data_IF_257399221223
#
_entry.id   IF_257399221223
#
_cell.length_a   1.000
_cell.length_b   1.000
_cell.length_c   1.000
_cell.angle_alpha   90.00
_cell.angle_beta   90.00
_cell.angle_gamma   90.00
#
_symmetry.space_group_name_H-M   'P 1'
#
loop_
_entity.id
_entity.type
_entity.pdbx_description
1 polymer ?
#
# COMPACT_ATOMS: atom_id res chain seq x y z
N UNK A 1 58.53 -20.44 -82.40
CA UNK A 1 57.24 -20.17 -81.84
C UNK A 1 57.64 -20.13 -80.12
N UNK A 2 58.32 -20.82 -79.74
CA UNK A 2 58.41 -21.36 -78.26
C UNK A 2 58.10 -19.56 -77.38
N UNK A 3 59.63 -18.90 -78.15
CA UNK A 3 59.47 -17.73 -77.17
C UNK A 3 58.19 -16.53 -76.84
N UNK A 4 57.56 -16.99 -78.26
CA UNK A 4 56.63 -15.95 -78.26
C UNK A 4 55.37 -16.20 -77.11
N UNK A 5 55.25 -17.76 -77.14
CA UNK A 5 54.38 -18.13 -76.09
C UNK A 5 54.99 -18.13 -74.56
N UNK A 6 55.80 -18.00 -73.96
CA UNK A 6 56.91 -18.15 -73.32
C UNK A 6 56.66 -15.97 -72.45
N UNK A 7 56.18 -15.89 -73.21
CA UNK A 7 56.56 -14.17 -73.52
C UNK A 7 54.82 -13.59 -73.03
N UNK A 8 54.03 -14.22 -74.07
CA UNK A 8 52.44 -14.47 -73.73
C UNK A 8 52.17 -14.93 -72.39
N UNK A 9 52.60 -15.81 -71.99
CA UNK A 9 52.04 -16.24 -70.74
C UNK A 9 52.66 -15.90 -69.37
N UNK A 10 53.81 -14.19 -69.32
CA UNK A 10 54.60 -13.96 -68.64
C UNK A 10 53.62 -12.64 -68.79
N UNK A 11 53.42 -12.36 -69.65
CA UNK A 11 52.55 -11.47 -69.76
C UNK A 11 50.77 -10.99 -69.07
N UNK A 12 50.58 -12.38 -69.76
CA UNK A 12 49.41 -12.93 -68.91
C UNK A 12 49.64 -13.02 -67.09
N UNK A 13 50.72 -13.59 -66.88
CA UNK A 13 51.02 -13.83 -65.37
C UNK A 13 50.72 -12.27 -64.93
N UNK A 14 51.72 -11.21 -65.14
CA UNK A 14 51.59 -10.25 -64.74
C UNK A 14 50.62 -9.19 -64.67
N UNK A 15 49.42 -8.83 -65.87
CA UNK A 15 47.98 -9.12 -65.70
C UNK A 15 47.06 -9.18 -64.60
N UNK A 16 47.12 -10.66 -64.17
CA UNK A 16 46.71 -11.50 -63.73
C UNK A 16 47.19 -10.70 -61.81
N UNK A 17 48.59 -11.23 -61.90
CA UNK A 17 48.59 -10.35 -60.51
C UNK A 17 48.33 -8.97 -60.43
N UNK A 18 48.84 -7.90 -61.15
CA UNK A 18 48.00 -6.58 -60.99
C UNK A 18 46.39 -6.47 -60.62
N UNK A 19 45.70 -7.48 -61.50
CA UNK A 19 43.90 -7.45 -61.11
C UNK A 19 43.70 -8.07 -60.12
N UNK A 20 44.69 -8.70 -59.19
CA UNK A 20 44.72 -9.41 -58.11
C UNK A 20 45.04 -8.63 -57.03
N UNK A 21 46.06 -7.42 -57.11
CA UNK A 21 46.53 -7.03 -55.99
C UNK A 21 45.49 -5.47 -56.02
N UNK A 22 44.87 -5.18 -57.03
CA UNK A 22 43.76 -4.13 -56.88
C UNK A 22 42.73 -4.62 -55.61
N UNK A 23 42.46 -6.04 -56.26
CA UNK A 23 41.25 -6.62 -55.96
C UNK A 23 41.46 -6.59 -54.08
N UNK A 24 43.15 -6.88 -53.83
CA UNK A 24 43.55 -7.19 -52.43
C UNK A 24 43.45 -5.85 -51.83
N UNK A 25 43.77 -4.96 -52.64
CA UNK A 25 43.62 -3.33 -52.14
C UNK A 25 41.97 -2.65 -51.67
N UNK A 26 41.29 -3.40 -52.54
CA UNK A 26 39.94 -3.04 -52.24
C UNK A 26 39.49 -3.92 -50.89
N UNK A 27 39.77 -5.10 -50.63
CA UNK A 27 39.27 -6.10 -49.87
C UNK A 27 38.84 -5.25 -48.07
N UNK A 28 39.87 -4.30 -47.66
CA UNK A 28 39.28 -3.67 -46.69
C UNK A 28 38.37 -2.60 -46.39
N UNK A 29 38.19 -2.03 -48.09
CA UNK A 29 36.95 -1.38 -47.99
C UNK A 29 35.39 -2.25 -48.08
N UNK A 30 35.83 -3.07 -48.27
CA UNK A 30 34.56 -4.15 -48.59
C UNK A 30 34.20 -4.84 -47.21
N UNK A 31 35.61 -4.62 -46.47
CA UNK A 31 35.58 -5.05 -45.04
C UNK A 31 34.54 -4.12 -44.19
N UNK A 32 35.06 -2.78 -44.63
CA UNK A 32 34.87 -1.47 -44.02
C UNK A 32 32.94 -1.56 -44.38
N UNK A 33 32.51 -1.60 -45.32
CA UNK A 33 31.01 -1.71 -45.52
C UNK A 33 30.11 -2.77 -44.86
N UNK A 34 30.80 -4.23 -45.34
CA UNK A 34 30.20 -4.97 -44.57
C UNK A 34 30.37 -4.64 -42.92
N UNK A 35 30.81 -3.56 -42.30
CA UNK A 35 30.91 -3.82 -40.59
C UNK A 35 30.00 -2.18 -40.51
N UNK A 36 30.00 -1.61 -41.41
CA UNK A 36 28.82 -0.06 -41.26
C UNK A 36 27.87 -0.77 -41.44
N UNK A 37 27.44 -1.79 -42.29
CA UNK A 37 26.53 -2.50 -42.90
C UNK A 37 25.54 -3.24 -41.65
N UNK A 38 26.43 -3.95 -41.18
CA UNK A 38 26.35 -4.47 -39.47
C UNK A 38 25.45 -4.07 -38.94
N UNK A 39 26.20 -2.58 -38.44
CA UNK A 39 26.21 -1.25 -37.52
C UNK A 39 24.93 -0.49 -37.33
N UNK A 40 24.61 -0.63 -39.25
CA UNK A 40 23.04 0.16 -39.51
C UNK A 40 22.06 -0.91 -38.51
N UNK A 41 22.42 -2.12 -39.64
CA UNK A 41 20.91 -3.14 -38.74
C UNK A 41 20.93 -3.48 -37.82
N UNK A 42 21.87 -4.05 -36.51
CA UNK A 42 22.22 -3.68 -35.58
C UNK A 42 21.30 -1.86 -34.47
N UNK A 43 21.12 -1.15 -35.49
CA UNK A 43 20.50 0.26 -34.74
C UNK A 43 19.25 0.25 -35.35
N UNK A 44 18.77 -0.38 -36.48
CA UNK A 44 17.73 -0.48 -36.88
C UNK A 44 16.65 -1.57 -36.34
N UNK A 45 17.29 -2.97 -35.97
CA UNK A 45 16.58 -3.94 -35.07
C UNK A 45 16.28 -3.03 -33.43
N UNK A 46 17.43 -2.26 -33.12
CA UNK A 46 17.34 -1.93 -31.43
C UNK A 46 16.33 -0.53 -31.47
N UNK A 47 16.03 0.42 -32.98
CA UNK A 47 14.76 1.25 -33.54
C UNK A 47 13.35 0.38 -33.10
N UNK A 48 13.02 -0.58 -33.79
CA UNK A 48 12.31 -1.21 -33.86
C UNK A 48 11.51 -2.06 -32.34
N UNK A 49 12.68 -2.57 -31.95
CA UNK A 49 12.67 -2.87 -30.61
C UNK A 49 11.91 -1.85 -29.67
N UNK A 50 12.51 -0.50 -29.70
CA UNK A 50 11.95 0.62 -29.02
C UNK A 50 10.54 1.04 -29.00
N UNK A 51 10.26 1.18 -30.29
CA UNK A 51 8.77 2.13 -30.70
C UNK A 51 8.01 0.79 -30.63
N UNK A 52 8.35 -0.73 -30.52
CA UNK A 52 7.19 -1.63 -30.10
C UNK A 52 6.95 -1.48 -28.64
N UNK A 53 8.47 -1.13 -27.59
CA UNK A 53 7.83 -0.81 -26.58
C UNK A 53 7.20 0.97 -26.22
N UNK A 54 7.33 1.62 -27.02
CA UNK A 54 6.65 2.87 -27.13
C UNK A 54 5.12 2.41 -27.64
N UNK A 55 4.59 2.10 -28.54
CA UNK A 55 3.74 1.39 -28.69
C UNK A 55 2.67 0.68 -27.65
N UNK A 56 3.49 -0.06 -26.83
CA UNK A 56 3.25 -0.69 -25.60
C UNK A 56 2.53 0.03 -24.44
N UNK A 57 3.82 1.20 -24.04
CA UNK A 57 3.22 2.54 -23.12
C UNK A 57 2.08 3.87 -24.06
N UNK A 58 2.12 3.70 -24.94
CA UNK A 58 1.15 4.27 -25.70
C UNK A 58 -0.33 3.57 -25.77
N UNK A 59 -0.40 2.64 -26.16
CA UNK A 59 -1.48 1.89 -25.54
C UNK A 59 -2.44 2.21 -24.19
N UNK A 60 -1.04 1.88 -23.23
CA UNK A 60 -1.54 1.55 -21.44
C UNK A 60 -1.84 3.30 -21.78
N UNK A 61 -1.36 4.12 -21.81
CA UNK A 61 -1.78 5.38 -21.61
C UNK A 61 -2.76 5.84 -22.34
N UNK A 62 -3.76 5.25 -23.29
CA UNK A 62 -4.67 5.40 -23.98
C UNK A 62 -5.93 4.24 -24.00
N UNK A 63 -5.17 4.10 -22.72
CA UNK A 63 -6.32 3.21 -21.48
C UNK A 63 -6.32 3.79 -20.25
N UNK A 64 -5.45 4.49 -19.97
CA UNK A 64 -5.40 5.39 -18.64
C UNK A 64 -6.50 6.95 -19.14
N UNK A 65 -6.56 7.18 -20.05
CA UNK A 65 -7.19 8.67 -20.70
C UNK A 65 -8.59 7.91 -20.89
N UNK A 66 -8.55 7.09 -21.59
CA UNK A 66 -10.17 6.15 -21.70
C UNK A 66 -11.24 5.74 -20.17
N UNK A 67 -10.05 6.20 -19.49
CA UNK A 67 -10.55 5.89 -17.89
C UNK A 67 -11.97 4.69 -18.27
N UNK A 68 -10.99 3.24 -18.32
CA UNK A 68 -11.19 2.27 -18.17
C UNK A 68 -10.97 2.02 -16.92
N UNK A 69 -11.98 1.46 -16.19
CA UNK A 69 -11.91 1.37 -14.77
C UNK A 69 -10.66 0.33 -14.21
N UNK A 70 -10.11 -0.14 -15.28
CA UNK A 70 -8.82 -1.12 -14.96
C UNK A 70 -7.78 -0.55 -14.55
N UNK A 71 -7.22 0.68 -14.66
CA UNK A 71 -6.47 1.33 -13.79
C UNK A 71 -6.87 1.40 -12.38
N UNK A 72 -7.79 1.81 -11.93
CA UNK A 72 -8.60 2.49 -10.77
C UNK A 72 -8.66 1.01 -9.79
N UNK A 73 -9.04 -0.58 -10.32
CA UNK A 73 -8.91 -1.66 -10.09
C UNK A 73 -7.55 -2.56 -10.22
N UNK A 74 -6.84 -2.34 -11.05
CA UNK A 74 -5.57 -3.17 -11.51
C UNK A 74 -4.87 -2.51 -9.94
N UNK A 75 -4.94 -0.97 -9.23
CA UNK A 75 -4.23 -0.13 -8.20
C UNK A 75 -4.96 -0.94 -7.30
N UNK A 76 -6.64 -0.82 -7.16
CA UNK A 76 -7.31 -0.98 -5.67
C UNK A 76 -7.57 -2.43 -5.15
N UNK A 77 -7.74 -3.58 -6.32
CA UNK A 77 -7.38 -5.01 -6.18
C UNK A 77 -6.33 -5.67 -5.57
N UNK A 78 -5.32 -4.89 -5.71
CA UNK A 78 -3.56 -5.35 -5.71
C UNK A 78 -3.43 -4.23 -4.32
N UNK A 79 -3.64 -3.11 -3.79
CA UNK A 79 -3.30 -2.79 -2.77
C UNK A 79 -4.27 -2.89 -1.56
N UNK A 80 -5.72 -3.69 -2.09
CA UNK A 80 -6.39 -3.80 -0.75
C UNK A 80 -5.80 -5.37 -0.24
N UNK A 81 -5.40 -6.18 -1.44
CA UNK A 81 -5.47 -7.48 -0.74
C UNK A 81 -3.68 -7.44 -0.12
N UNK A 82 -2.97 -6.71 -0.88
CA UNK A 82 -1.24 -6.03 -0.28
C UNK A 82 -1.43 -6.14 1.03
N UNK A 83 -2.46 -4.86 1.60
CA UNK A 83 -2.99 -4.11 2.92
C UNK A 83 -3.34 -5.16 3.74
N UNK A 84 -4.06 -6.54 3.67
CA UNK A 84 -4.23 -7.66 4.57
C UNK A 84 -3.08 -7.86 4.70
N UNK A 85 -2.75 -8.84 3.66
CA UNK A 85 -1.73 -9.81 3.93
C UNK A 85 -0.33 -8.84 4.67
N UNK A 86 0.05 -7.56 4.20
CA UNK A 86 0.92 -7.22 5.18
C UNK A 86 0.57 -6.90 6.49
N UNK A 87 -0.36 -6.47 6.86
CA UNK A 87 -0.78 -6.16 8.59
C UNK A 87 -1.16 -7.68 9.07
N UNK A 88 -1.34 -8.57 7.95
CA UNK A 88 -1.42 -10.15 9.10
C UNK A 88 -0.04 -10.64 8.96
N UNK A 89 1.21 -10.27 8.05
CA UNK A 89 2.34 -10.54 8.59
C UNK A 89 2.90 -9.72 9.70
N UNK A 90 2.99 -8.27 9.45
CA UNK A 90 3.03 -7.43 11.06
C UNK A 90 2.47 -7.59 12.39
N UNK A 91 1.43 -8.40 12.04
CA UNK A 91 0.66 -9.02 13.49
C UNK A 91 1.45 -10.08 13.86
N UNK A 92 2.01 -10.64 13.21
CA UNK A 92 2.97 -12.19 13.47
C UNK A 92 4.28 -11.25 13.98
N UNK A 93 4.81 -10.41 13.16
CA UNK A 93 6.14 -9.60 13.70
C UNK A 93 5.83 -8.73 15.06
N UNK A 94 4.69 -8.49 15.18
CA UNK A 94 4.57 -7.92 16.53
C UNK A 94 4.62 -8.92 17.95
N UNK A 95 3.95 -10.54 17.29
CA UNK A 95 4.00 -11.31 18.53
C UNK A 95 5.43 -11.89 18.23
N UNK A 96 6.12 -11.42 17.49
CA UNK A 96 8.07 -11.59 17.68
C UNK A 96 8.63 -11.02 18.41
N UNK A 97 7.94 -9.63 18.41
CA UNK A 97 8.56 -8.23 19.18
C UNK A 97 8.00 -8.88 20.80
N UNK A 98 6.62 -9.13 21.00
CA UNK A 98 6.46 -9.32 22.15
C UNK A 98 7.14 -10.53 23.21
N UNK A 99 7.74 -11.40 22.28
CA UNK A 99 8.73 -13.01 22.46
C UNK A 99 9.97 -12.31 23.27
N UNK A 100 10.44 -10.93 21.78
CA UNK A 100 11.54 -10.70 22.47
C UNK A 100 11.66 -8.96 23.49
N UNK A 101 10.76 -9.14 23.51
CA UNK A 101 10.35 -8.14 24.64
C UNK A 101 9.95 -8.89 26.47
N UNK A 102 9.37 -10.07 26.60
CA UNK A 102 9.78 -11.03 27.48
C UNK A 102 10.59 -11.41 28.20
N UNK A 103 11.78 -11.37 27.01
CA UNK A 103 13.32 -12.09 26.83
C UNK A 103 14.18 -11.21 27.34
N UNK A 104 13.67 -9.90 27.59
CA UNK A 104 14.82 -8.57 27.81
C UNK A 104 13.94 -8.44 29.14
N UNK A 105 12.83 -7.57 29.64
CA UNK A 105 12.17 -7.44 30.61
C UNK A 105 12.45 -7.94 32.00
N UNK A 106 12.03 -9.30 32.03
CA UNK A 106 12.87 -9.91 33.09
C UNK A 106 14.26 -9.73 33.93
N UNK A 107 15.37 -10.27 33.10
CA UNK A 107 16.76 -9.82 33.41
C UNK A 107 16.67 -7.81 33.93
N UNK A 108 16.58 -7.47 32.79
CA UNK A 108 16.16 -6.03 33.03
C UNK A 108 15.38 -5.41 34.73
N UNK A 109 14.70 -5.99 34.73
CA UNK A 109 14.01 -5.82 36.06
C UNK A 109 14.84 -5.48 37.40
N UNK A 110 15.76 -7.15 37.53
CA UNK A 110 16.39 -6.82 38.20
C UNK A 110 18.12 -6.18 38.27
N UNK A 111 18.24 -5.92 36.91
CA UNK A 111 19.18 -4.63 36.93
C UNK A 111 18.75 -3.54 36.92
N UNK A 112 17.71 -3.29 36.74
CA UNK A 112 17.50 -1.98 36.69
C UNK A 112 16.45 -1.79 37.79
N UNK A 113 16.05 -2.64 38.52
CA UNK A 113 15.06 -2.64 39.74
C UNK A 113 13.71 -2.34 39.39
N UNK A 114 13.15 -3.85 39.31
CA UNK A 114 11.99 -4.05 38.95
C UNK A 114 10.57 -3.28 39.62
N UNK A 115 11.07 -3.06 41.11
CA UNK A 115 9.78 -2.11 41.92
C UNK A 115 10.19 -0.46 41.74
N UNK A 116 10.86 -0.05 41.07
CA UNK A 116 10.98 1.27 40.35
C UNK A 116 10.32 1.29 39.09
N UNK A 117 9.16 2.48 39.48
CA UNK A 117 7.83 2.84 38.43
C UNK A 117 8.30 4.38 38.47
N UNK A 118 8.30 4.63 36.67
CA UNK A 118 7.97 6.09 36.29
C UNK A 118 6.56 6.25 35.99
N UNK A 119 6.04 7.01 36.30
CA UNK A 119 4.74 7.17 35.35
C UNK A 119 3.59 6.02 35.47
N UNK A 120 3.78 5.36 36.60
CA UNK A 120 2.87 4.62 36.62
C UNK A 120 2.98 2.96 35.93
N UNK A 121 4.68 3.12 34.88
CA UNK A 121 5.23 1.82 34.53
C UNK A 121 6.33 1.39 35.30
N UNK A 122 6.55 0.17 34.92
CA UNK A 122 8.36 -0.43 35.64
C UNK A 122 8.91 0.06 34.57
N UNK A 123 10.01 0.10 35.38
CA UNK A 123 10.99 1.05 34.68
C UNK A 123 11.91 -0.12 33.74
N UNK A 124 11.44 -1.45 33.63
CA UNK A 124 12.48 -2.36 33.59
C UNK A 124 11.85 -2.86 31.82
N UNK A 125 10.24 -2.43 31.98
CA UNK A 125 9.31 -2.60 30.40
C UNK A 125 9.66 -1.26 30.44
N UNK A 126 9.58 -0.01 30.14
CA UNK A 126 10.32 0.83 29.74
C UNK A 126 11.36 0.32 28.50
N UNK A 127 12.73 -0.21 29.29
CA UNK A 127 13.64 -0.06 28.98
C UNK A 127 13.92 -1.01 27.68
N UNK A 128 12.82 -2.49 28.41
CA UNK A 128 12.70 -3.46 27.26
C UNK A 128 12.18 -2.83 25.60
N UNK A 129 11.07 -1.58 26.00
CA UNK A 129 10.59 -1.11 24.51
C UNK A 129 11.43 -0.27 24.14
N UNK A 130 12.15 0.31 24.87
CA UNK A 130 13.26 1.37 24.33
C UNK A 130 14.63 0.39 23.34
N UNK A 131 14.95 -0.71 24.34
CA UNK A 131 15.83 -1.34 23.47
C UNK A 131 15.13 -2.12 21.82
N UNK A 132 13.88 -2.57 22.35
CA UNK A 132 13.51 -2.99 20.40
C UNK A 132 12.76 -1.63 19.57
N UNK A 133 12.69 -0.66 20.14
CA UNK A 133 12.29 0.50 19.20
C UNK A 133 13.67 1.08 18.49
N UNK A 134 15.04 0.96 19.22
CA UNK A 134 16.24 1.34 18.80
C UNK A 134 16.42 -0.01 18.13
N UNK A 135 16.30 -1.11 17.94
CA UNK A 135 16.31 -2.09 17.55
C UNK A 135 16.12 -2.25 16.12
N UNK A 136 14.50 -1.78 16.05
CA UNK A 136 13.36 -2.07 14.81
C UNK A 136 14.05 -0.41 14.12
N UNK A 137 14.07 0.52 14.38
CA UNK A 137 15.19 1.85 14.21
C UNK A 137 16.27 1.35 13.01
N UNK A 138 17.27 0.73 13.90
CA UNK A 138 18.57 0.23 12.92
C UNK A 138 18.22 -1.06 12.17
N UNK A 139 17.27 -1.62 11.98
CA UNK A 139 17.06 -2.58 11.08
C UNK A 139 16.15 -1.90 9.82
N UNK A 140 15.48 -1.19 10.18
CA UNK A 140 14.99 -0.53 8.94
C UNK A 140 16.16 -0.09 8.16
N UNK A 141 16.77 1.02 8.99
CA UNK A 141 17.87 1.36 8.16
C UNK A 141 18.66 0.62 7.45
N UNK A 142 19.31 -0.38 7.94
CA UNK A 142 19.88 -1.74 7.22
C UNK A 142 18.98 -1.62 6.08
N UNK A 143 17.85 -2.29 6.04
CA UNK A 143 17.16 -2.54 4.60
C UNK A 143 17.07 -1.73 4.13
N UNK A 144 16.85 0.21 4.47
CA UNK A 144 16.64 0.86 3.39
C UNK A 144 18.10 0.95 2.91
N UNK A 145 19.63 1.03 3.37
CA UNK A 145 20.34 0.92 2.97
C UNK A 145 20.92 -0.26 2.38
N UNK A 146 20.81 -0.91 2.33
CA UNK A 146 20.61 -2.25 0.85
C UNK A 146 19.66 -2.23 0.27
N UNK A 147 18.49 -1.03 0.08
CA UNK A 147 17.90 -1.12 -0.81
C UNK A 147 16.75 -2.17 -1.07
N UNK A 148 16.28 -3.06 0.36
CA UNK A 148 15.50 -3.91 0.41
C UNK A 148 14.09 -3.33 -0.11
N UNK A 149 14.03 -2.31 0.74
CA UNK A 149 13.01 -1.77 1.06
C UNK A 149 13.47 -0.08 0.86
N UNK A 150 12.38 0.64 0.62
CA UNK A 150 12.35 2.33 0.01
C UNK A 150 11.09 3.33 1.07
N UNK A 151 11.28 2.96 2.36
CA UNK A 151 10.05 3.91 2.64
C UNK A 151 10.99 5.70 3.22
N UNK A 152 12.27 5.38 3.03
CA UNK A 152 13.40 7.19 3.08
C UNK A 152 13.78 6.81 1.99
N UNK A 153 13.54 7.27 0.74
CA UNK A 153 13.94 7.65 -0.40
C UNK A 153 15.74 8.47 -0.45
N UNK A 154 15.69 9.18 0.70
CA UNK A 154 16.68 10.13 0.43
C UNK A 154 17.81 9.39 1.26
N UNK A 155 17.86 8.07 2.11
CA UNK A 155 19.12 7.29 2.13
C UNK A 155 19.16 6.08 1.18
N UNK A 156 17.67 5.81 -0.09
CA UNK A 156 18.25 5.82 -1.82
C UNK A 156 19.28 6.39 -2.37
N UNK A 157 19.07 7.98 -2.13
CA UNK A 157 19.94 8.54 -3.07
C UNK A 157 21.46 8.99 -2.77
N UNK A 158 21.74 8.08 -1.51
CA UNK A 158 23.22 8.52 -1.13
C UNK A 158 24.15 7.96 -2.03
N UNK A 159 25.24 8.83 -1.77
CA UNK A 159 26.52 7.93 -2.47
C UNK A 159 26.96 6.63 -2.15
N UNK A 160 27.36 5.83 -2.86
CA UNK A 160 27.41 3.94 -2.75
C UNK A 160 28.73 4.18 -1.35
N UNK A 161 30.04 5.38 -1.23
CA UNK A 161 30.64 4.85 -0.06
C UNK A 161 29.94 4.87 0.90
N UNK A 162 28.57 6.22 1.43
CA UNK A 162 28.15 6.12 2.50
C UNK A 162 27.53 5.49 2.80
N UNK A 163 26.65 4.62 1.74
CA UNK A 163 25.97 3.49 2.31
C UNK A 163 26.37 2.42 2.49
N UNK A 164 27.45 1.98 2.12
CA UNK A 164 28.24 0.60 2.17
C UNK A 164 28.67 1.05 3.60
N UNK A 165 29.32 2.64 3.79
CA UNK A 165 29.79 2.88 5.73
C UNK A 165 28.52 2.28 6.57
N UNK A 166 27.20 3.60 5.72
CA UNK A 166 26.28 3.04 6.83
C UNK A 166 25.70 1.40 7.62
N UNK A 167 25.72 0.63 6.09
CA UNK A 167 25.33 -1.20 6.44
C UNK A 167 26.37 -1.40 7.51
N UNK A 168 27.56 -0.75 7.59
CA UNK A 168 28.59 -1.65 8.74
C UNK A 168 28.48 -1.09 9.65
N UNK A 169 27.90 0.57 9.97
CA UNK A 169 27.52 1.07 11.31
C UNK A 169 26.13 0.08 11.71
N UNK A 170 25.11 0.17 11.26
CA UNK A 170 23.85 -0.56 11.76
C UNK A 170 23.97 -2.00 11.48
N UNK A 171 24.76 -2.74 11.28
CA UNK A 171 24.83 -4.02 11.48
C UNK A 171 25.60 -4.35 12.33
N UNK A 172 27.01 -3.02 12.56
CA UNK A 172 27.84 -3.42 13.91
C UNK A 172 26.98 -3.04 14.99
N UNK A 173 25.77 -2.26 15.53
CA UNK A 173 25.03 -1.53 16.06
C UNK A 173 23.94 -3.27 16.20
N UNK A 174 23.39 -3.33 15.42
CA UNK A 174 22.74 -4.37 15.76
C UNK A 174 22.92 -5.80 16.45
N UNK A 175 24.38 -5.98 16.21
CA UNK A 175 25.26 -7.09 16.49
C UNK A 175 25.52 -7.02 18.24
N UNK A 176 25.83 -5.66 18.42
CA UNK A 176 26.18 -5.45 19.66
C UNK A 176 24.89 -5.78 20.19
N UNK A 177 23.95 -5.34 20.02
CA UNK A 177 22.46 -5.15 20.91
C UNK A 177 21.87 -6.92 20.98
N UNK A 178 22.28 -7.42 19.76
CA UNK A 178 22.10 -8.87 19.85
C UNK A 178 22.86 -9.66 20.40
N UNK A 179 24.21 -9.22 21.29
CA UNK A 179 25.18 -10.18 21.80
C UNK A 179 24.84 -8.94 23.23
N UNK A 180 24.27 -8.06 23.67
CA UNK A 180 24.06 -7.95 25.09
C UNK A 180 22.54 -8.33 24.86
N UNK A 181 21.23 -8.90 24.24
CA UNK A 181 20.77 -9.64 24.52
C UNK A 181 20.41 -11.17 25.04
N UNK A 182 21.50 -11.59 23.89
CA UNK A 182 22.13 -13.08 24.58
C UNK A 182 22.79 -13.17 25.68
N UNK A 183 23.44 -11.89 26.12
CA UNK A 183 23.93 -12.28 27.71
C UNK A 183 22.60 -11.96 28.60
N UNK A 184 21.65 -10.71 28.01
CA UNK A 184 20.58 -11.09 29.33
C UNK A 184 19.46 -12.04 29.83
N UNK A 185 19.68 -12.66 28.06
CA UNK A 185 18.87 -14.01 27.89
C UNK A 185 19.33 -15.01 28.89
N UNK A 186 20.94 -14.84 28.76
CA UNK A 186 21.84 -15.99 30.09
C UNK A 186 21.37 -15.48 31.48
N UNK A 187 21.16 -13.95 31.49
CA UNK A 187 21.05 -13.78 33.11
C UNK A 187 19.55 -14.42 32.91
N UNK A 188 18.79 -13.89 32.74
CA UNK A 188 17.37 -14.88 32.73
C UNK A 188 17.62 -16.20 33.24
N UNK A 189 18.18 -17.11 32.20
CA UNK A 189 18.32 -18.77 32.57
C UNK A 189 18.67 -18.78 34.24
N UNK A 190 20.18 -18.13 34.35
CA UNK A 190 20.64 -18.39 35.99
C UNK A 190 19.92 -17.94 36.81
N UNK A 191 18.80 -17.11 36.96
CA UNK A 191 18.02 -16.62 37.88
C UNK A 191 16.59 -17.34 38.06
N UNK A 192 16.40 -18.07 36.83
CA UNK A 192 15.31 -18.84 37.02
C UNK A 192 15.53 -20.29 37.69
N UNK A 193 16.92 -21.12 37.22
CA UNK A 193 17.66 -21.91 37.99
C UNK A 193 17.65 -21.30 39.71
N UNK A 194 17.99 -20.27 40.29
CA UNK A 194 18.05 -20.01 41.39
C UNK A 194 16.76 -20.03 41.98
N UNK A 195 15.69 -19.07 41.78
CA UNK A 195 14.71 -19.33 42.16
C UNK A 195 14.23 -20.73 42.40
N UNK A 196 14.31 -21.68 41.49
CA UNK A 196 13.89 -22.97 41.30
C UNK A 196 14.36 -24.10 42.44
N UNK A 197 15.95 -23.64 42.45
CA UNK A 197 16.81 -24.52 43.67
C UNK A 197 16.26 -23.83 45.23
N UNK A 198 16.09 -22.25 45.13
CA UNK A 198 15.52 -22.17 46.77
C UNK A 198 14.46 -22.60 46.65
N UNK A 199 12.84 -22.42 45.47
CA UNK A 199 12.24 -23.47 46.15
C UNK A 199 11.66 -24.40 46.66
N UNK A 200 13.20 -25.12 45.58
CA UNK A 200 12.87 -27.07 45.83
C UNK A 200 13.26 -26.89 47.15
N UNK A 201 14.36 -26.63 48.19
CA UNK A 201 14.88 -26.04 49.29
C UNK A 201 13.92 -25.88 50.72
N UNK A 202 13.20 -24.95 50.02
CA UNK A 202 12.21 -24.12 50.91
C UNK A 202 11.02 -25.20 50.95
N UNK A 203 10.43 -26.27 50.13
CA UNK A 203 9.04 -27.08 49.97
C UNK A 203 10.19 -28.10 50.94
N UNK A 204 11.17 -28.93 50.55
CA UNK A 204 11.70 -29.42 51.68
C UNK A 204 12.12 -31.44 50.75
N UNK A 205 11.70 -30.55 49.12
CA UNK A 205 12.02 -31.61 48.13
C UNK A 205 13.27 -32.10 47.21
N UNK A 206 14.02 -32.01 48.32
CA UNK A 206 15.28 -32.09 48.04
C UNK A 206 16.33 -33.10 46.88
N UNK A 207 15.03 -34.38 46.56
CA UNK A 207 15.78 -35.47 46.07
C UNK A 207 15.68 -35.62 44.34
N UNK A 208 14.45 -34.22 44.25
CA UNK A 208 13.58 -34.91 42.49
C UNK A 208 14.53 -33.88 41.60
N UNK A 209 15.58 -33.04 41.97
CA UNK A 209 16.42 -31.67 41.20
C UNK A 209 17.67 -32.16 40.49
N UNK A 210 17.99 -33.39 41.02
CA UNK A 210 19.11 -33.56 40.63
C UNK A 210 19.36 -34.10 39.00
N UNK A 211 17.85 -34.61 38.44
CA UNK A 211 17.64 -35.69 37.03
C UNK A 211 17.33 -33.98 36.07
N UNK A 212 16.87 -33.21 36.26
CA UNK A 212 16.85 -32.04 35.49
C UNK A 212 18.19 -31.04 35.10
N UNK A 213 18.82 -30.58 35.84
CA UNK A 213 20.35 -30.43 36.01
C UNK A 213 21.05 -30.69 34.26
N UNK A 214 21.10 -31.85 34.27
CA UNK A 214 21.73 -32.46 33.28
C UNK A 214 21.04 -32.22 31.77
N UNK A 215 20.18 -31.59 31.44
CA UNK A 215 19.64 -30.83 30.37
C UNK A 215 19.40 -29.66 30.46
N UNK A 216 19.70 -28.59 31.68
CA UNK A 216 19.50 -27.34 31.87
C UNK A 216 20.40 -26.56 30.71
N UNK A 217 21.59 -26.90 30.33
CA UNK A 217 22.09 -26.17 29.09
C UNK A 217 21.87 -26.34 27.72
N UNK A 218 20.77 -27.14 27.88
CA UNK A 218 20.71 -27.27 26.15
C UNK A 218 19.29 -25.73 25.98
N UNK A 219 18.28 -25.25 27.53
CA UNK A 219 17.65 -24.30 27.95
C UNK A 219 18.53 -23.27 28.10
N UNK A 220 19.28 -23.24 28.51
CA UNK A 220 20.21 -21.91 28.30
C UNK A 220 20.95 -21.61 26.90
N UNK A 221 21.11 -22.40 26.69
CA UNK A 221 21.72 -21.97 25.33
C UNK A 221 20.40 -22.04 23.51
N UNK A 222 19.29 -22.83 24.00
CA UNK A 222 18.50 -22.24 23.14
C UNK A 222 17.66 -21.06 23.66
N UNK A 223 18.14 -20.14 24.76
CA UNK A 223 17.30 -19.12 24.93
C UNK A 223 18.38 -18.02 24.54
N UNK A 224 19.90 -18.38 24.90
CA UNK A 224 20.58 -17.31 24.82
C UNK A 224 20.48 -17.39 22.56
N UNK A 225 20.42 -18.22 22.35
CA UNK A 225 20.29 -18.57 20.95
C UNK A 225 19.52 -17.49 20.02
N UNK A 226 17.92 -17.72 20.87
CA UNK A 226 16.72 -16.80 20.78
C UNK A 226 17.07 -15.14 20.89
N UNK A 227 17.66 -14.69 22.03
CA UNK A 227 18.20 -13.39 22.47
C UNK A 227 19.13 -13.12 21.14
N UNK A 228 20.25 -13.66 20.65
CA UNK A 228 20.47 -13.48 19.59
C UNK A 228 20.24 -13.41 18.28
N UNK A 229 19.16 -14.01 18.23
CA UNK A 229 18.54 -14.54 16.75
C UNK A 229 17.18 -13.20 16.49
N UNK A 230 16.35 -12.91 17.46
CA UNK A 230 15.29 -12.62 17.03
C UNK A 230 15.46 -10.68 17.18
N UNK A 231 16.56 -10.39 17.38
CA UNK A 231 16.70 -9.10 16.70
C UNK A 231 17.15 -8.63 15.17
N UNK A 232 17.79 -9.91 14.73
CA UNK A 232 17.91 -10.29 13.45
C UNK A 232 16.47 -10.84 12.66
N UNK A 233 15.50 -10.84 12.99
CA UNK A 233 14.66 -11.63 12.85
C UNK A 233 13.65 -10.45 12.57
N UNK A 234 13.79 -9.37 13.66
CA UNK A 234 13.11 -8.43 13.88
C UNK A 234 13.32 -6.92 12.58
N UNK A 235 14.40 -7.27 12.04
CA UNK A 235 14.75 -6.59 10.69
C UNK A 235 13.83 -6.96 9.85
N UNK A 236 13.60 -7.85 9.65
CA UNK A 236 12.70 -8.40 8.47
C UNK A 236 11.18 -8.08 8.31
N UNK A 237 11.02 -7.11 9.24
CA UNK A 237 9.81 -6.24 9.74
C UNK A 237 9.78 -5.08 8.85
N UNK A 238 10.76 -4.44 8.42
CA UNK A 238 10.93 -3.24 7.62
C UNK A 238 9.95 -3.66 6.75
N UNK A 239 10.45 -4.97 5.65
CA UNK A 239 9.63 -5.13 4.45
C UNK A 239 8.36 -5.23 4.35
N UNK A 240 7.46 -6.33 5.23
CA UNK A 240 5.86 -5.85 5.58
C UNK A 240 5.66 -4.65 5.70
N UNK A 241 6.09 -3.65 6.27
CA UNK A 241 5.83 -2.47 7.14
C UNK A 241 5.93 -1.67 5.73
N UNK A 242 6.49 -1.76 5.18
CA UNK A 242 6.97 -0.73 3.67
C UNK A 242 5.59 -1.14 2.87
N UNK A 243 5.30 -2.62 2.65
CA UNK A 243 3.82 -2.60 2.18
C UNK A 243 2.70 -1.99 2.31
N UNK A 244 2.91 -2.45 4.20
CA UNK A 244 1.87 -1.88 4.32
C UNK A 244 1.23 -0.12 4.87
N UNK A 245 2.67 0.44 4.82
CA UNK A 245 2.81 2.00 4.44
C UNK A 245 2.33 2.59 3.18
N UNK A 246 2.77 2.05 2.12
CA UNK A 246 1.68 2.10 0.87
C UNK A 246 0.74 1.55 0.43
N UNK A 247 0.05 0.09 0.30
CA UNK A 247 -1.03 0.08 0.75
C UNK A 247 -2.07 0.95 1.17
N UNK A 248 -1.45 1.25 2.86
CA UNK A 248 -2.56 1.80 3.97
C UNK A 248 -2.57 3.51 3.44
N UNK A 249 -1.77 4.03 2.26
CA UNK A 249 -2.40 5.31 1.66
C UNK A 249 -3.41 5.10 0.58
N UNK A 250 -3.23 4.01 0.10
CA UNK A 250 -4.03 3.66 -1.02
C UNK A 250 -5.29 3.50 -0.67
N UNK A 251 -5.24 2.70 0.20
CA UNK A 251 -6.60 2.28 1.72
C UNK A 251 -7.59 3.38 2.16
N UNK A 252 -6.51 4.32 2.75
CA UNK A 252 -6.97 5.21 3.01
C UNK A 252 -7.67 6.04 2.04
N UNK A 253 -7.00 6.50 1.02
CA UNK A 253 -7.80 7.16 0.17
C UNK A 253 -9.24 6.89 -0.74
N UNK A 254 -8.98 5.40 -0.83
CA UNK A 254 -10.43 5.07 -1.35
C UNK A 254 -11.86 5.32 -0.09
N UNK A 255 -11.25 4.44 0.63
CA UNK A 255 -12.45 4.50 1.84
C UNK A 255 -12.69 6.60 2.61
N UNK A 256 -11.76 7.31 2.06
CA UNK A 256 -12.00 8.50 2.41
C UNK A 256 -13.09 9.18 1.09
N UNK A 257 -12.86 9.16 0.06
CA UNK A 257 -13.31 8.86 -0.98
C UNK A 257 -14.89 8.24 -0.95
N UNK A 258 -15.26 7.04 -0.51
CA UNK A 258 -16.52 6.47 -0.28
C UNK A 258 -17.63 6.97 0.89
N UNK A 259 -16.59 7.61 2.11
CA UNK A 259 -17.21 8.17 2.82
C UNK A 259 -17.59 9.80 2.12
N UNK A 260 -17.14 10.86 1.62
CA UNK A 260 -17.38 11.80 0.82
C UNK A 260 -18.13 11.66 0.36
N UNK A 261 -18.47 10.54 -1.17
CA UNK A 261 -19.61 9.69 -1.52
C UNK A 261 -20.87 9.42 -0.69
N UNK A 262 -20.69 9.27 -0.09
CA UNK A 262 -21.74 8.57 1.32
C UNK A 262 -22.36 10.14 1.70
N UNK A 263 -21.51 10.51 2.48
CA UNK A 263 -22.06 11.88 2.68
C UNK A 263 -22.76 13.29 1.59
N UNK A 264 -22.24 13.04 0.89
CA UNK A 264 -22.71 13.32 -0.38
C UNK A 264 -24.16 13.15 -0.79
N UNK A 265 -24.62 11.65 -0.79
CA UNK A 265 -25.45 11.20 -1.24
C UNK A 265 -26.80 11.45 -0.14
N UNK A 266 -26.05 10.80 1.50
CA UNK A 266 -27.04 11.44 2.52
C UNK A 266 -27.53 12.58 2.71
N UNK A 267 -26.78 13.92 2.39
CA UNK A 267 -27.33 15.04 1.57
C UNK A 267 -28.12 15.42 0.84
N UNK A 268 -27.88 14.93 -0.10
CA UNK A 268 -29.28 14.67 -1.35
C UNK A 268 -30.15 14.21 -0.86
N UNK A 269 -30.13 12.98 -0.22
CA UNK A 269 -31.50 12.02 0.33
C UNK A 269 -32.20 13.47 1.53
N UNK A 270 -31.59 13.69 1.98
CA UNK A 270 -31.99 14.39 2.94
C UNK A 270 -32.66 15.86 2.78
N UNK A 271 -31.80 16.49 1.00
CA UNK A 271 -32.40 18.01 0.61
C UNK A 271 -33.36 17.63 -0.71
N UNK A 272 -33.49 16.24 -0.77
CA UNK A 272 -34.92 15.75 -1.31
C UNK A 272 -36.18 15.61 -0.99
N UNK A 273 -35.78 14.60 0.43
CA UNK A 273 -37.16 15.01 1.54
C UNK A 273 -37.73 16.19 1.76
N UNK A 274 -36.54 16.97 2.29
CA UNK A 274 -37.13 18.25 2.89
C UNK A 274 -37.85 19.05 1.15
N UNK A 275 -37.44 19.04 -0.10
CA UNK A 275 -37.99 19.36 -0.74
C UNK A 275 -39.35 18.65 -1.08
N UNK A 276 -39.79 17.44 -0.98
CA UNK A 276 -40.94 17.02 -0.93
C UNK A 276 -41.76 17.39 -0.31
N UNK A 277 -41.38 17.21 1.05
CA UNK A 277 -42.25 17.51 2.02
C UNK A 277 -42.54 18.63 2.10
N UNK A 278 -42.07 19.79 1.64
CA UNK A 278 -42.64 21.19 1.86
C UNK A 278 -43.34 21.55 0.39
N UNK A 279 -43.34 20.64 -0.72
CA UNK A 279 -44.65 20.37 -1.46
C UNK A 279 -45.62 20.04 -1.10
N UNK A 280 -46.13 19.38 -0.16
CA UNK A 280 -46.59 18.62 0.36
C UNK A 280 -47.30 19.61 1.57
N UNK A 281 -46.33 19.74 1.88
CA UNK A 281 -47.24 21.09 3.28
C UNK A 281 -48.05 22.07 2.02
N UNK A 282 -47.11 22.43 1.03
CA UNK A 282 -48.02 23.50 -0.01
C UNK A 282 -49.53 22.97 -0.37
N UNK A 283 -49.23 21.79 -0.67
CA UNK A 283 -50.53 21.00 -1.69
C UNK A 283 -51.59 20.79 -0.23
N UNK A 284 -51.36 20.41 1.04
CA UNK A 284 -52.06 20.45 1.94
C UNK A 284 -52.62 21.48 2.20
N UNK A 285 -52.07 22.51 2.27
CA UNK A 285 -52.47 24.16 2.73
C UNK A 285 -53.00 24.97 1.27
N UNK A 286 -53.01 24.47 0.66
CA UNK A 286 -54.01 25.30 -0.95
C UNK A 286 -55.31 24.11 -0.38
N UNK A 287 -55.46 22.88 -0.59
CA UNK A 287 -56.32 22.12 -0.14
C UNK A 287 -57.00 22.73 1.01
N UNK A 288 -56.41 22.95 2.15
CA UNK A 288 -57.56 23.35 3.44
C UNK A 288 -58.06 24.51 2.96
N UNK A 289 -57.23 25.41 2.07
CA UNK A 289 -58.16 27.00 1.55
C UNK A 289 -59.07 26.94 0.53
N UNK A 290 -58.71 25.57 -0.43
CA UNK A 290 -59.66 25.92 -1.70
C UNK A 290 -60.60 25.16 -1.72
N UNK A 291 -60.99 24.07 -0.03
CA UNK A 291 -61.83 22.97 0.00
C UNK A 291 -63.23 23.94 -0.12
N UNK A 292 -62.94 25.11 1.35
CA UNK A 292 -64.06 26.26 1.66
C UNK A 292 -64.53 27.01 0.78
N UNK A 293 -63.43 27.17 -0.37
CA UNK A 293 -63.69 28.31 -1.24
C UNK A 293 -64.90 27.08 -2.40
N UNK A 294 -64.55 26.15 -2.32
CA UNK A 294 -65.20 25.73 -3.70
C UNK A 294 -66.75 24.99 -3.35
N UNK A 295 -66.21 25.04 -2.07
CA UNK A 295 -68.10 24.53 -1.38
C UNK A 295 -69.08 25.67 -1.57
N UNK A 296 -68.35 27.25 -0.77
CA UNK A 296 -69.15 27.71 -0.79
C UNK A 296 -69.25 28.64 -2.17
N UNK A 297 -68.77 28.69 -3.83
CA UNK A 297 -69.07 28.65 -4.99
C UNK A 297 -70.21 27.37 -5.80
N UNK A 298 -70.15 26.45 -4.94
CA UNK A 298 -70.98 25.12 -5.53
C UNK A 298 -72.21 25.68 -4.69
N UNK A 299 -72.33 25.71 -3.48
CA UNK A 299 -73.68 26.13 -2.95
C UNK A 299 -74.36 27.91 -3.91
N UNK A 300 -73.11 28.49 -3.63
CA UNK A 300 -73.88 29.83 -4.41
C UNK A 300 -74.30 29.80 -5.53
N UNK A 301 -73.35 28.79 -6.40
CA UNK A 301 -74.44 28.46 -7.99
C UNK A 301 -75.54 27.83 -7.80
N UNK A 302 -75.73 27.34 -6.80
CA UNK A 302 -77.33 26.30 -6.58
C UNK A 302 -77.93 27.41 -6.20
N UNK A 303 -77.54 28.48 -5.13
CA UNK A 303 -78.44 29.39 -4.85
C UNK A 303 -79.05 31.04 -5.76
N UNK A 304 -77.74 31.06 -6.41
CA UNK A 304 -77.84 32.00 -8.04
C UNK A 304 -78.86 30.98 -8.85
N UNK A 305 -78.90 29.99 -9.03
CA UNK A 305 -79.15 29.06 -10.49
C UNK A 305 -80.97 29.17 -9.56
N UNK A 306 -81.28 28.83 -8.61
CA UNK A 306 -82.80 28.76 -7.80
C UNK A 306 -83.25 29.91 -7.56
N UNK A 307 -82.43 30.92 -7.68
CA UNK A 307 -83.26 33.07 -8.03
C UNK A 307 -83.39 33.10 -9.02
N UNK A 308 -82.86 32.92 -10.32
CA UNK A 308 -83.14 32.49 -11.53
C UNK A 308 -84.49 32.25 -11.77
N UNK A 309 -84.67 30.96 -11.51
CA UNK A 309 -86.43 30.50 -11.66
C UNK A 309 -87.22 30.83 -11.16
N UNK A 310 -86.74 31.63 -9.41
CA UNK A 310 -88.24 32.25 -9.26
C UNK A 310 -88.53 33.74 -9.66
N UNK A 311 -87.15 34.37 -9.91
CA UNK A 311 -87.84 35.52 -10.69
C UNK A 311 -88.36 35.27 -12.38
N UNK A 312 -88.04 34.31 -12.64
CA UNK A 312 -88.88 34.35 -14.20
C UNK A 312 -90.24 33.22 -13.93
N UNK A 313 -90.23 32.84 -12.36
CA UNK A 313 -92.19 32.49 -12.72
C UNK A 313 -92.98 33.59 -11.71
N UNK A 314 -91.81 34.48 -10.99
CA UNK A 314 -92.46 36.17 -10.54
C UNK A 314 -93.16 37.17 -11.59
N UNK A 315 -91.89 37.18 -13.22
CA UNK A 315 -92.33 37.96 -13.80
C UNK A 315 -93.07 37.58 -15.22
N UNK A 316 -93.79 36.00 -14.54
CA UNK A 316 -94.50 35.04 -15.91
C UNK A 316 -95.97 35.91 -15.31
N UNK A 317 -96.11 35.60 -13.87
CA UNK A 317 -97.40 35.95 -12.77
C UNK A 317 -97.82 37.31 -13.06
N UNK A 318 -96.81 38.31 -12.93
CA UNK A 318 -97.28 39.40 -12.73
C UNK A 318 -97.59 40.33 -14.55
N UNK A 319 -97.08 39.62 -15.70
CA UNK A 319 -97.54 39.35 -17.03
C UNK A 319 -99.12 38.73 -16.92
N UNK A 320 -99.43 37.99 -16.53
CA UNK A 320 -100.85 37.76 -16.88
C UNK A 320 -102.10 38.67 -15.60
N UNK A 321 -101.24 39.58 -14.93
CA UNK A 321 -102.41 40.53 -13.99
C UNK A 321 -102.61 41.51 -14.86
N UNK A 322 -101.71 42.05 -16.03
CA UNK A 322 -101.81 43.09 -16.71
C UNK A 322 -102.84 42.99 -18.04
N UNK A 323 -103.36 41.63 -18.62
CA UNK A 323 -104.31 41.70 -19.49
C UNK A 323 -105.75 41.23 -19.24
N UNK A 324 -105.72 41.49 -17.92
CA UNK A 324 -107.40 41.07 -17.12
C UNK A 324 -108.07 42.55 -16.92
N UNK A 325 -107.80 43.92 -17.38
CA UNK A 325 -109.22 44.92 -17.25
C UNK A 325 -109.33 45.50 -18.73
#
# INVERSE_FOLDING_TARGET
MVKAQDKAIKEHRRACMERHSVLKRMMPHWRSVKQVLGEVDRNIASILERATKIGRYMNDYEEIIKGSDRATRILSSSAMSQFFVSAFVLAIAVGGAMVNFTLIARPMAEMVGGQNFIAGFKVSEISAVVIILVEISMGLFLMESLRITRLFPVIGALNDKLRVRMIWITFGFLFVLASVEAGLAFMREILMEDELATSALLRGDGVSTIATADFAWITTAAQMGMGFILPFALVFVAIPLETFVSSTRTVIGVITSALLRAVAFSLRLVGNIFRYSGKIVVNFYDLIIFGPLWLENTITKKISARKTDTDSTTNSVNSNYQEAT
#
